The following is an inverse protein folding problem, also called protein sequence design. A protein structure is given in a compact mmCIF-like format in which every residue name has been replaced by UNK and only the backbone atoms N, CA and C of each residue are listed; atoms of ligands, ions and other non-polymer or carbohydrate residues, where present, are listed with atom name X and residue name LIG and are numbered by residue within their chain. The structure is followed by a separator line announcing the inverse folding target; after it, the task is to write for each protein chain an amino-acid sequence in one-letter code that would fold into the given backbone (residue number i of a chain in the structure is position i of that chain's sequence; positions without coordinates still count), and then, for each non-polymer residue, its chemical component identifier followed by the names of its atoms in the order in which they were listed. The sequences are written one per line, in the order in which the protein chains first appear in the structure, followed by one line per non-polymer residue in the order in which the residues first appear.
data_IF_286289798266
#
_entry.id   IF_286289798266
#
_cell.length_a   1.000
_cell.length_b   1.000
_cell.length_c   1.000
_cell.angle_alpha   90.00
_cell.angle_beta   90.00
_cell.angle_gamma   90.00
#
_symmetry.space_group_name_H-M   'P 1'
#
loop_
_entity.id
_entity.type
_entity.pdbx_description
1 polymer ?
#
# COMPACT_ATOMS: atom_id res chain seq x y z
N UNK A 1 -62.41 34.95 10.93
CA UNK A 1 -62.24 34.23 12.29
C UNK A 1 -62.67 32.44 12.71
N UNK A 2 -61.44 31.98 13.46
CA UNK A 2 -60.41 32.48 14.07
C UNK A 2 -59.35 31.69 14.14
N UNK A 3 -57.98 32.76 14.28
CA UNK A 3 -57.53 33.04 15.69
C UNK A 3 -56.78 32.21 16.26
N UNK A 4 -55.56 31.87 16.85
CA UNK A 4 -54.54 32.34 17.46
C UNK A 4 -53.59 32.11 17.61
N UNK A 5 -52.46 32.13 17.64
CA UNK A 5 -51.22 31.91 18.82
C UNK A 5 -50.87 32.93 19.53
N UNK A 6 -50.23 32.55 20.73
CA UNK A 6 -49.17 32.55 21.04
C UNK A 6 -48.04 31.84 22.32
N UNK A 7 -47.07 31.20 22.53
CA UNK A 7 -45.99 31.25 23.29
C UNK A 7 -46.20 30.75 24.99
N UNK A 8 -44.97 30.35 25.50
CA UNK A 8 -43.87 30.38 25.75
C UNK A 8 -42.49 29.80 26.36
N UNK A 9 -41.54 30.23 26.36
CA UNK A 9 -40.40 29.36 26.61
C UNK A 9 -39.91 28.78 28.46
N UNK A 10 -39.36 27.73 28.47
CA UNK A 10 -38.54 27.45 29.64
C UNK A 10 -37.51 26.40 29.87
N UNK A 11 -36.05 26.29 29.79
CA UNK A 11 -35.50 25.96 29.89
C UNK A 11 -35.40 25.11 31.49
N UNK A 12 -34.54 23.90 31.26
CA UNK A 12 -33.75 23.50 32.18
C UNK A 12 -32.08 22.93 31.84
N UNK A 13 -31.10 23.37 32.66
CA UNK A 13 -29.51 23.40 32.17
C UNK A 13 -29.22 22.03 33.42
N UNK A 14 -28.33 21.15 32.81
CA UNK A 14 -27.11 20.71 33.10
C UNK A 14 -27.33 19.79 34.22
N UNK A 15 -27.10 18.27 34.45
CA UNK A 15 -25.46 18.22 34.84
C UNK A 15 -25.33 16.55 34.80
N UNK A 16 -23.57 16.23 34.34
CA UNK A 16 -22.61 15.55 33.28
C UNK A 16 -23.43 14.31 33.76
N UNK A 17 -23.52 13.48 32.50
CA UNK A 17 -23.02 11.78 33.12
C UNK A 17 -21.50 11.70 32.91
N UNK A 18 -21.36 11.89 34.44
CA UNK A 18 -19.54 11.64 34.21
C UNK A 18 -19.07 10.01 33.85
N UNK A 19 -18.15 10.18 33.65
CA UNK A 19 -17.23 9.29 33.20
C UNK A 19 -17.63 8.05 33.70
N UNK A 20 -18.37 6.92 32.68
CA UNK A 20 -18.58 5.78 33.11
C UNK A 20 -17.11 5.01 33.46
N UNK A 21 -16.85 4.58 34.91
CA UNK A 21 -16.06 3.83 35.34
C UNK A 21 -16.06 2.50 34.28
N UNK A 22 -14.43 2.36 33.52
CA UNK A 22 -14.23 1.54 32.80
C UNK A 22 -13.76 0.31 33.10
N UNK A 23 -13.80 0.09 34.24
CA UNK A 23 -14.06 -1.09 35.34
C UNK A 23 -15.40 -1.79 35.44
N UNK A 24 -16.45 -1.22 34.84
CA UNK A 24 -17.73 -1.90 34.99
C UNK A 24 -18.33 -2.34 33.81
N UNK A 25 -17.70 -1.88 32.76
CA UNK A 25 -17.65 -2.55 31.19
C UNK A 25 -17.30 -3.87 31.42
N UNK A 26 -16.22 -4.04 31.76
CA UNK A 26 -15.18 -5.08 31.68
C UNK A 26 -15.52 -6.16 32.17
N UNK A 27 -15.89 -6.12 33.72
CA UNK A 27 -16.83 -6.89 34.34
C UNK A 27 -17.49 -7.77 33.89
N UNK A 28 -18.62 -7.15 32.81
CA UNK A 28 -19.96 -8.13 32.17
C UNK A 28 -19.71 -8.60 30.81
N UNK A 29 -18.34 -8.50 30.28
CA UNK A 29 -17.27 -9.00 29.12
C UNK A 29 -16.63 -10.06 29.67
N UNK A 30 -16.07 -10.11 31.08
CA UNK A 30 -15.10 -11.27 30.80
C UNK A 30 -15.46 -12.75 31.59
N UNK A 31 -16.78 -13.19 30.56
CA UNK A 31 -16.92 -14.33 30.39
C UNK A 31 -15.91 -15.13 29.36
N UNK A 32 -15.68 -14.84 28.31
CA UNK A 32 -14.55 -15.05 27.50
C UNK A 32 -13.74 -14.26 26.87
N UNK A 33 -12.43 -14.56 26.25
CA UNK A 33 -11.66 -13.75 25.26
C UNK A 33 -11.22 -12.28 26.00
N UNK A 34 -9.89 -13.20 26.85
CA UNK A 34 -8.81 -11.91 26.72
C UNK A 34 -8.03 -11.55 25.46
N UNK A 35 -8.03 -12.84 24.80
CA UNK A 35 -7.23 -12.91 23.01
C UNK A 35 -8.37 -11.82 22.57
N UNK A 36 -9.61 -11.55 22.89
CA UNK A 36 -10.28 -10.23 21.38
C UNK A 36 -9.71 -9.11 21.16
N UNK A 37 -9.69 -8.40 22.47
CA UNK A 37 -9.41 -7.08 23.25
C UNK A 37 -7.89 -6.66 23.12
N UNK A 38 -6.90 -7.74 22.97
CA UNK A 38 -5.57 -7.60 22.76
C UNK A 38 -5.40 -7.38 21.25
N UNK A 39 -6.27 -8.63 20.39
CA UNK A 39 -6.26 -8.24 18.83
C UNK A 39 -6.66 -7.09 18.02
N UNK A 40 -8.06 -6.36 18.74
CA UNK A 40 -8.33 -5.33 18.38
C UNK A 40 -8.14 -4.20 18.36
N UNK A 41 -7.21 -3.89 19.54
CA UNK A 41 -5.65 -3.29 19.95
C UNK A 41 -4.25 -3.50 18.98
N UNK A 42 -4.29 -4.23 18.65
CA UNK A 42 -3.18 -4.32 17.75
C UNK A 42 -3.59 -4.20 16.46
N UNK A 43 -4.96 -4.00 15.73
CA UNK A 43 -5.61 -3.93 14.36
C UNK A 43 -5.81 -2.94 14.64
N UNK A 44 -5.77 -2.05 15.70
CA UNK A 44 -6.21 -0.46 15.84
C UNK A 44 -4.53 0.25 15.44
N UNK A 45 -3.83 -0.40 15.69
CA UNK A 45 -1.99 -0.25 15.66
C UNK A 45 -1.99 0.08 13.84
N UNK A 46 -2.10 -1.10 13.35
CA UNK A 46 -2.06 -1.75 11.85
C UNK A 46 -2.37 -1.06 10.86
N UNK A 47 -3.21 0.12 11.01
CA UNK A 47 -3.70 0.37 9.92
C UNK A 47 -2.84 2.01 9.63
N UNK A 48 -1.94 1.83 10.29
CA UNK A 48 -0.93 3.27 9.86
C UNK A 48 0.19 2.52 9.03
N UNK A 49 -0.14 2.54 7.94
CA UNK A 49 1.49 2.33 6.97
C UNK A 49 0.90 2.97 5.74
N UNK A 50 0.54 4.38 5.76
CA UNK A 50 1.60 5.31 4.86
C UNK A 50 2.52 5.79 4.94
N UNK A 51 3.48 5.13 4.73
CA UNK A 51 5.14 5.34 4.42
C UNK A 51 5.30 5.89 3.17
N UNK A 52 4.50 7.14 2.92
CA UNK A 52 5.42 7.98 2.27
C UNK A 52 6.17 7.36 0.74
N UNK A 53 5.12 7.52 -0.22
CA UNK A 53 5.52 7.13 -1.46
C UNK A 53 5.30 9.08 -1.54
N UNK A 54 6.33 9.53 -0.86
CA UNK A 54 6.75 11.28 -1.28
C UNK A 54 7.99 10.52 -2.26
N UNK A 55 8.20 11.47 -3.63
CA UNK A 55 8.72 10.80 -4.53
C UNK A 55 7.53 9.53 -5.34
N UNK A 56 7.69 9.97 -6.79
CA UNK A 56 6.52 9.74 -7.47
C UNK A 56 5.77 9.12 -7.61
N UNK A 57 4.46 9.36 -6.63
CA UNK A 57 3.01 9.33 -7.16
C UNK A 57 2.92 10.61 -7.79
N UNK A 58 3.76 10.59 -8.91
CA UNK A 58 3.29 12.01 -10.15
C UNK A 58 2.76 11.38 -11.49
N UNK A 59 1.81 10.20 -10.78
CA UNK A 59 1.42 9.45 -11.66
C UNK A 59 -0.26 9.82 -11.75
N UNK A 60 -0.49 11.11 -12.16
CA UNK A 60 -2.34 11.33 -12.03
C UNK A 60 -2.91 11.40 -10.66
N UNK A 61 -2.73 12.50 -9.93
CA UNK A 61 -3.94 13.30 -8.80
C UNK A 61 -3.72 14.40 -9.46
N UNK A 62 -4.98 15.14 -8.90
CA UNK A 62 -5.38 16.50 -9.41
C UNK A 62 -4.73 17.29 -8.35
N UNK A 63 -4.68 18.53 -8.28
CA UNK A 63 -3.95 19.49 -7.42
C UNK A 63 -4.36 19.81 -6.22
N UNK A 64 -4.13 18.77 -5.13
CA UNK A 64 -4.20 18.63 -3.54
C UNK A 64 -3.76 19.79 -2.89
N UNK A 65 -4.65 20.85 -2.69
CA UNK A 65 -3.76 22.40 -2.44
C UNK A 65 -3.35 22.08 -0.95
N UNK A 66 -2.38 21.42 -0.14
CA UNK A 66 -2.66 21.77 1.09
C UNK A 66 -1.28 20.77 1.41
N UNK A 67 -0.28 20.06 1.06
CA UNK A 67 0.77 18.96 1.85
C UNK A 67 2.04 19.77 1.88
N UNK A 68 2.32 21.01 0.88
CA UNK A 68 3.18 21.59 0.66
C UNK A 68 3.32 23.45 0.89
N UNK A 69 2.06 23.83 2.00
CA UNK A 69 2.20 25.00 2.88
C UNK A 69 3.33 25.53 3.39
N UNK A 70 4.36 24.60 3.59
CA UNK A 70 5.52 25.07 4.12
C UNK A 70 6.68 24.78 3.76
N UNK A 71 6.91 24.19 1.88
CA UNK A 71 8.24 23.87 1.37
C UNK A 71 7.50 25.04 0.32
N UNK A 72 8.04 26.81 0.74
CA UNK A 72 8.26 27.98 0.45
C UNK A 72 8.73 27.81 -0.95
N UNK A 73 9.53 27.54 -1.52
CA UNK A 73 10.31 27.06 -3.24
C UNK A 73 10.21 25.63 -3.98
N UNK A 74 10.24 25.61 -4.67
CA UNK A 74 10.97 25.10 -5.84
C UNK A 74 9.84 23.82 -6.33
N UNK A 75 9.13 24.13 -7.00
CA UNK A 75 8.80 22.66 -8.08
C UNK A 75 9.83 22.41 -8.62
N UNK A 76 9.93 21.15 -9.15
CA UNK A 76 11.16 21.16 -10.30
C UNK A 76 10.30 20.03 -11.51
N UNK A 77 10.81 20.39 -12.65
CA UNK A 77 10.74 19.49 -13.39
C UNK A 77 11.47 18.94 -13.88
N UNK A 78 11.41 17.75 -13.98
CA UNK A 78 12.18 15.90 -14.70
C UNK A 78 11.65 15.22 -15.39
N UNK A 79 12.50 14.95 -16.23
CA UNK A 79 11.94 13.85 -17.27
C UNK A 79 12.15 12.39 -16.22
N UNK A 80 10.96 11.58 -15.93
CA UNK A 80 11.11 10.53 -15.38
C UNK A 80 10.66 9.21 -16.17
N UNK A 81 10.95 8.22 -16.73
CA UNK A 81 10.59 7.29 -17.23
C UNK A 81 10.07 7.54 -18.91
N UNK A 82 10.57 8.50 -19.41
CA UNK A 82 10.36 9.23 -20.24
C UNK A 82 9.21 10.44 -20.54
N UNK A 83 8.65 10.89 -19.07
CA UNK A 83 7.38 11.89 -19.35
C UNK A 83 8.34 12.93 -18.77
N UNK A 84 7.78 13.89 -19.02
CA UNK A 84 8.22 15.23 -18.07
C UNK A 84 6.97 15.43 -17.11
N UNK A 85 7.74 15.36 -15.41
CA UNK A 85 7.06 15.47 -14.46
C UNK A 85 7.42 16.42 -13.60
N UNK A 86 6.58 17.41 -13.38
CA UNK A 86 6.77 19.07 -12.77
C UNK A 86 6.13 18.27 -10.72
N UNK A 87 6.44 18.61 -10.07
CA UNK A 87 6.35 18.87 -8.81
C UNK A 87 7.66 19.05 -7.16
N UNK A 88 7.30 18.54 -6.16
CA UNK A 88 8.06 18.67 -5.46
C UNK A 88 8.62 16.89 -5.01
N UNK A 89 9.58 16.52 -5.91
CA UNK A 89 10.34 15.41 -5.61
C UNK A 89 11.15 15.34 -4.37
N UNK A 90 11.33 14.31 -3.98
CA UNK A 90 12.25 14.14 -2.65
C UNK A 90 13.65 13.93 -2.69
N UNK A 91 14.23 13.81 -4.13
CA UNK A 91 15.58 14.07 -3.99
C UNK A 91 15.96 15.88 -4.08
N UNK A 92 15.41 16.77 -4.01
CA UNK A 92 15.27 18.15 -3.71
C UNK A 92 15.43 18.46 -2.51
N UNK A 93 14.68 17.19 -1.62
CA UNK A 93 14.83 17.40 -0.04
C UNK A 93 15.90 16.72 0.22
N UNK A 94 16.01 17.26 2.11
CA UNK A 94 17.29 16.36 2.82
C UNK A 94 15.67 16.21 4.11
N UNK A 95 16.07 15.12 4.98
CA UNK A 95 14.97 14.52 6.17
C UNK A 95 14.79 16.05 7.06
N UNK A 96 15.67 16.93 6.92
CA UNK A 96 15.52 17.99 8.10
C UNK A 96 14.68 18.93 7.28
N UNK A 97 14.37 19.24 5.58
CA UNK A 97 13.40 19.85 5.20
C UNK A 97 12.25 19.01 5.20
N UNK A 98 11.90 17.83 5.52
CA UNK A 98 10.86 16.69 5.73
C UNK A 98 10.35 17.07 7.31
N UNK A 99 10.75 16.95 8.63
CA UNK A 99 10.27 17.31 9.57
C UNK A 99 9.24 18.33 9.71
N UNK A 100 9.00 19.60 8.78
CA UNK A 100 8.25 20.59 8.81
C UNK A 100 7.18 20.17 7.89
N UNK A 101 6.96 19.00 7.27
CA UNK A 101 5.67 18.99 6.01
C UNK A 101 4.76 17.97 6.68
N UNK A 102 3.82 18.88 6.68
CA UNK A 102 2.17 18.34 6.74
C UNK A 102 1.90 17.06 6.36
N UNK A 103 1.17 16.44 6.98
CA UNK A 103 0.49 15.53 6.39
C UNK A 103 -0.99 15.19 5.88
N UNK A 104 -1.43 15.20 4.58
CA UNK A 104 -2.86 15.38 4.53
C UNK A 104 -3.18 13.80 3.67
N UNK A 105 -4.77 12.85 3.54
CA UNK A 105 -4.97 11.87 2.77
C UNK A 105 -5.12 12.65 1.49
N UNK A 106 -3.78 11.61 0.73
CA UNK A 106 -4.26 11.90 -0.58
C UNK A 106 -5.71 11.83 -1.75
N UNK A 107 -6.61 10.57 -1.02
CA UNK A 107 -8.11 10.66 -1.26
C UNK A 107 -9.00 11.11 -0.48
N UNK A 108 -9.33 12.29 -0.83
CA UNK A 108 -10.50 13.07 -0.14
C UNK A 108 -11.66 12.57 0.74
N UNK A 109 -11.88 11.41 -0.05
CA UNK A 109 -12.90 10.16 0.32
C UNK A 109 -12.67 9.53 1.68
N UNK A 110 -11.59 9.57 1.66
CA UNK A 110 -11.13 8.46 3.17
C UNK A 110 -11.42 9.79 4.23
N UNK A 111 -10.83 8.83 4.99
CA UNK A 111 -10.72 9.73 6.81
C UNK A 111 -9.85 10.19 7.02
N UNK A 112 -10.39 11.78 7.14
CA UNK A 112 -9.10 12.64 7.85
C UNK A 112 -8.59 12.73 9.23
N UNK A 113 -8.55 12.11 9.73
CA UNK A 113 -8.35 11.85 10.99
C UNK A 113 -6.95 11.70 11.08
N UNK A 114 -6.30 11.23 9.94
CA UNK A 114 -4.55 11.45 9.79
C UNK A 114 -4.05 12.88 9.74
N UNK A 115 -5.00 13.75 8.93
CA UNK A 115 -4.78 15.02 8.30
C UNK A 115 -4.13 15.78 9.46
N UNK A 116 -2.67 16.44 9.38
CA UNK A 116 -2.26 17.05 9.94
C UNK A 116 -2.19 16.68 11.46
N UNK A 117 -1.97 15.73 11.69
CA UNK A 117 -1.27 15.05 13.13
C UNK A 117 0.22 14.96 12.49
N UNK A 118 1.33 15.61 13.44
CA UNK A 118 2.42 15.41 13.60
C UNK A 118 3.24 14.17 13.70
N UNK A 119 2.76 13.08 12.72
CA UNK A 119 3.35 12.04 12.11
C UNK A 119 4.80 12.47 11.50
N UNK A 120 5.52 12.47 11.84
CA UNK A 120 6.81 12.80 11.02
C UNK A 120 7.31 11.69 9.89
N UNK A 121 7.53 12.28 8.27
CA UNK A 121 8.02 11.20 7.68
C UNK A 121 9.53 10.15 8.32
N UNK A 122 9.08 9.20 8.08
CA UNK A 122 10.11 8.07 8.76
C UNK A 122 11.07 7.53 7.76
N UNK A 123 12.88 7.34 8.16
CA UNK A 123 13.65 6.41 7.53
C UNK A 123 13.31 5.01 7.54
N UNK A 124 13.28 4.13 6.58
CA UNK A 124 13.34 2.74 6.76
C UNK A 124 14.14 2.31 8.11
N UNK A 125 14.98 2.86 8.18
CA UNK A 125 15.89 2.28 9.86
C UNK A 125 15.14 2.65 10.61
N UNK A 126 14.23 4.33 11.08
CA UNK A 126 13.88 4.87 11.88
C UNK A 126 12.64 4.31 12.01
N UNK A 127 11.25 3.75 10.77
CA UNK A 127 10.70 2.34 11.16
C UNK A 127 10.66 1.66 11.72
N UNK A 128 12.13 0.88 11.36
CA UNK A 128 12.41 -0.52 11.72
C UNK A 128 13.01 -0.68 12.78
N UNK A 129 13.08 0.50 13.74
CA UNK A 129 13.79 0.21 14.95
C UNK A 129 12.61 1.07 16.01
N UNK A 130 11.21 1.93 15.51
CA UNK A 130 10.12 2.32 16.10
C UNK A 130 9.44 1.08 16.46
N UNK A 131 8.80 0.14 15.03
CA UNK A 131 7.58 -0.41 14.93
C UNK A 131 8.01 -1.94 15.03
N UNK A 132 9.03 -2.22 14.80
CA UNK A 132 10.26 -3.69 14.80
C UNK A 132 8.95 -5.03 14.45
N UNK A 133 8.62 -4.51 13.38
CA UNK A 133 7.57 -5.46 12.84
C UNK A 133 8.23 -7.49 12.31
N UNK A 134 7.70 -7.69 12.44
CA UNK A 134 7.90 -9.12 12.82
C UNK A 134 8.50 -9.67 10.74
N UNK A 135 7.87 -8.50 9.85
CA UNK A 135 8.62 -8.77 8.35
C UNK A 135 8.34 -7.15 8.05
N UNK A 136 8.76 -6.94 6.97
CA UNK A 136 8.41 -5.79 6.03
C UNK A 136 8.68 -5.97 4.64
N UNK A 137 8.05 -4.95 3.97
CA UNK A 137 7.59 -5.23 2.26
C UNK A 137 8.19 -3.75 1.64
N UNK A 138 9.43 -3.90 1.55
CA UNK A 138 9.69 -2.56 0.58
C UNK A 138 9.84 -2.60 -0.76
N UNK A 139 9.29 -1.34 -1.44
CA UNK A 139 8.98 -1.28 -2.40
C UNK A 139 9.67 -0.02 -3.14
N UNK A 140 10.46 -0.38 -3.92
CA UNK A 140 11.49 0.69 -4.49
C UNK A 140 11.45 1.11 -6.04
N UNK A 141 10.68 2.43 -5.99
CA UNK A 141 10.48 2.67 -7.26
C UNK A 141 11.40 3.72 -8.31
N UNK A 142 11.95 4.23 -9.40
CA UNK A 142 12.38 4.59 -10.10
C UNK A 142 13.98 4.91 -9.71
N UNK A 143 14.60 3.11 -9.55
CA UNK A 143 16.27 3.22 -9.04
C UNK A 143 16.94 3.76 -10.56
N UNK A 144 15.97 4.04 -11.25
CA UNK A 144 17.23 4.81 -12.69
C UNK A 144 17.29 6.10 -12.46
N UNK A 145 16.09 6.67 -12.30
CA UNK A 145 15.98 8.28 -12.10
C UNK A 145 16.97 8.49 -10.55
N UNK A 146 16.58 8.39 -9.59
CA UNK A 146 17.84 7.99 -8.44
C UNK A 146 19.05 8.15 -8.58
N UNK A 147 19.62 7.45 -9.70
CA UNK A 147 20.79 7.09 -10.15
C UNK A 147 21.38 7.99 -11.23
N UNK A 148 20.97 8.51 -11.73
CA UNK A 148 21.13 9.35 -12.48
C UNK A 148 21.28 10.89 -11.38
N UNK A 149 20.54 10.70 -10.53
CA UNK A 149 20.58 11.96 -9.39
C UNK A 149 21.77 11.86 -8.32
N UNK A 150 22.47 10.82 -8.39
CA UNK A 150 23.80 10.35 -7.87
C UNK A 150 23.28 9.93 -6.52
N UNK A 151 22.24 9.04 -6.69
CA UNK A 151 21.44 8.31 -5.08
C UNK A 151 21.49 6.56 -5.41
N UNK A 152 22.55 5.99 -4.80
CA UNK A 152 22.36 4.67 -5.27
C UNK A 152 21.32 3.35 -4.60
N UNK A 153 20.03 3.09 -4.99
CA UNK A 153 19.21 2.32 -4.10
C UNK A 153 19.84 0.92 -3.45
N UNK A 154 20.58 0.58 -4.47
CA UNK A 154 21.10 -1.05 -4.35
C UNK A 154 22.43 -1.06 -3.31
N UNK A 155 22.99 -0.06 -3.24
CA UNK A 155 24.05 0.10 -1.94
C UNK A 155 23.02 0.33 -0.52
N UNK A 156 22.47 1.31 -0.74
CA UNK A 156 21.12 1.53 0.30
C UNK A 156 20.20 0.34 1.32
N UNK A 157 19.93 -0.44 -0.02
CA UNK A 157 19.13 -2.09 0.54
C UNK A 157 20.16 -2.42 0.84
N UNK A 158 20.84 -2.92 0.16
CA UNK A 158 22.46 -3.66 0.84
C UNK A 158 22.99 -3.57 2.07
N UNK A 159 22.63 -2.08 2.86
CA UNK A 159 22.79 -1.38 3.97
C UNK A 159 21.80 -1.97 5.12
N UNK A 160 20.78 -1.97 4.62
CA UNK A 160 19.23 -2.04 5.19
C UNK A 160 19.42 -3.55 5.47
N UNK A 161 19.46 -4.51 4.52
CA UNK A 161 19.09 -5.79 5.08
C UNK A 161 19.86 -6.36 6.06
N UNK A 162 20.55 -6.00 7.01
CA UNK A 162 21.23 -6.28 8.05
C UNK A 162 20.40 -6.19 9.05
N UNK A 163 19.36 -5.60 9.09
CA UNK A 163 18.50 -5.51 9.89
C UNK A 163 17.52 -6.75 10.03
N UNK A 164 18.09 -7.41 8.76
CA UNK A 164 16.88 -8.91 9.12
C UNK A 164 15.25 -8.89 9.21
N UNK A 165 14.53 -7.87 9.52
CA UNK A 165 13.02 -7.56 9.16
C UNK A 165 12.91 -7.10 7.79
N UNK A 166 13.78 -7.29 6.80
CA UNK A 166 13.09 -7.01 5.26
C UNK A 166 12.98 -8.49 4.91
N UNK A 167 11.98 -8.98 4.43
CA UNK A 167 12.05 -9.90 3.81
C UNK A 167 11.04 -9.85 2.48
N UNK A 168 10.63 -8.38 2.07
CA UNK A 168 10.27 -8.69 0.48
C UNK A 168 10.78 -7.32 -0.06
N UNK A 169 11.22 -7.34 -1.19
CA UNK A 169 11.61 -6.33 -2.10
C UNK A 169 10.62 -6.32 -3.41
N UNK A 170 10.15 -5.49 -3.79
CA UNK A 170 9.60 -4.72 -5.10
C UNK A 170 10.16 -3.77 -6.10
N UNK A 171 10.04 -3.83 -7.18
CA UNK A 171 10.57 -2.92 -7.94
C UNK A 171 9.35 -3.33 -9.39
N UNK A 172 9.13 -1.66 -9.88
CA UNK A 172 8.96 -1.93 -11.33
C UNK A 172 10.23 -1.89 -12.46
N UNK A 173 11.68 -1.92 -11.89
CA UNK A 173 12.19 -1.56 -12.62
C UNK A 173 13.41 -3.65 -13.10
N UNK A 174 12.97 -4.18 -13.44
CA UNK A 174 13.58 -5.47 -13.40
C UNK A 174 15.07 -5.51 -13.47
N UNK A 175 15.70 -4.37 -14.07
CA UNK A 175 17.43 -4.55 -14.03
C UNK A 175 17.98 -4.01 -12.57
N UNK A 176 16.69 -3.42 -11.62
CA UNK A 176 17.34 -2.68 -10.56
C UNK A 176 17.20 -4.31 -9.40
N UNK A 177 16.16 -5.10 -9.47
CA UNK A 177 16.00 -6.46 -8.79
C UNK A 177 17.04 -7.07 -9.56
N UNK A 178 17.87 -7.22 -11.11
CA UNK A 178 19.27 -7.71 -11.13
C UNK A 178 20.18 -7.39 -11.06
N UNK A 179 20.24 -5.91 -10.17
CA UNK A 179 21.84 -5.58 -9.31
C UNK A 179 21.65 -5.75 -8.31
N UNK A 180 20.68 -6.45 -7.51
CA UNK A 180 20.66 -6.95 -6.24
C UNK A 180 20.88 -8.51 -6.23
N UNK A 181 20.85 -9.00 -6.83
CA UNK A 181 20.83 -10.59 -7.34
C UNK A 181 22.45 -11.28 -6.56
N UNK A 182 22.91 -10.39 -6.83
CA UNK A 182 24.75 -10.88 -6.06
C UNK A 182 24.72 -10.57 -4.94
N UNK A 183 24.03 -9.73 -4.49
CA UNK A 183 24.72 -8.95 -2.64
C UNK A 183 23.40 -8.98 -1.81
N UNK A 184 21.95 -9.55 -1.99
CA UNK A 184 21.00 -9.51 -1.52
C UNK A 184 20.98 -11.12 -0.90
N UNK A 185 20.62 -11.30 0.60
CA UNK A 185 20.42 -12.22 1.57
C UNK A 185 19.31 -13.08 1.02
N UNK A 186 19.48 -14.45 1.07
CA UNK A 186 18.69 -15.72 0.03
C UNK A 186 16.95 -15.58 0.78
N UNK A 187 17.03 -15.15 1.87
CA UNK A 187 16.02 -15.29 2.29
C UNK A 187 15.07 -14.21 1.87
N UNK A 188 15.54 -12.81 1.40
CA UNK A 188 14.74 -11.46 0.76
C UNK A 188 14.40 -12.31 -0.43
N UNK A 189 12.72 -12.08 -0.75
CA UNK A 189 11.66 -12.45 -1.37
C UNK A 189 12.18 -10.94 -2.62
N UNK A 190 12.20 -11.16 -3.99
CA UNK A 190 12.52 -10.48 -4.97
C UNK A 190 11.32 -10.87 -6.07
N UNK A 191 10.85 -8.96 -5.87
CA UNK A 191 9.19 -9.48 -6.27
C UNK A 191 9.23 -8.16 -7.79
N UNK A 192 8.79 -8.87 -8.71
CA UNK A 192 8.57 -7.50 -10.27
C UNK A 192 7.53 -7.31 -10.31
N UNK A 193 7.02 -6.31 -10.00
CA UNK A 193 5.94 -5.72 -10.18
C UNK A 193 5.75 -5.61 -11.67
N UNK A 194 4.37 -5.72 -12.15
CA UNK A 194 4.11 -4.95 -13.27
C UNK A 194 2.99 -3.65 -12.90
N UNK A 195 3.28 -2.41 -13.81
CA UNK A 195 2.45 -1.29 -14.05
C UNK A 195 1.34 -2.24 -15.29
N UNK A 196 0.87 -1.18 -15.54
CA UNK A 196 -0.17 -0.97 -16.80
C UNK A 196 0.86 -1.76 -18.26
N UNK A 197 0.08 -2.53 -18.60
CA UNK A 197 0.57 -3.57 -19.64
C UNK A 197 0.66 -2.67 -21.20
N UNK A 198 0.64 -1.24 -21.33
CA UNK A 198 1.32 -0.18 -22.11
C UNK A 198 2.32 0.12 -21.78
N UNK A 199 2.55 0.58 -20.42
CA UNK A 199 3.90 0.93 -20.02
C UNK A 199 4.98 -0.16 -20.41
N UNK A 200 6.24 0.75 -19.92
CA UNK A 200 7.38 -0.34 -20.24
C UNK A 200 8.92 -0.04 -19.35
N UNK A 201 8.94 -1.08 -19.00
CA UNK A 201 10.00 -1.22 -17.93
C UNK A 201 11.07 0.01 -18.55
N UNK A 202 11.74 0.62 -17.93
CA UNK A 202 12.69 1.45 -18.43
C UNK A 202 14.09 0.50 -18.37
N UNK A 203 14.22 0.25 -17.77
CA UNK A 203 15.69 -0.96 -17.57
C UNK A 203 15.85 -1.98 -18.84
N UNK A 204 14.77 -2.11 -19.32
CA UNK A 204 14.84 -2.96 -20.16
C UNK A 204 14.41 -2.79 -21.74
N UNK A 205 13.58 -1.84 -21.98
CA UNK A 205 12.97 -1.05 -22.71
C UNK A 205 12.13 -2.29 -23.40
N UNK A 206 11.24 -2.61 -22.69
CA UNK A 206 10.15 -3.57 -22.77
C UNK A 206 8.95 -3.26 -22.13
N UNK A 207 7.65 -3.47 -22.96
CA UNK A 207 6.49 -3.57 -22.08
C UNK A 207 6.32 -4.66 -21.41
N UNK A 208 5.70 -4.08 -20.08
CA UNK A 208 5.09 -5.22 -19.48
C UNK A 208 4.49 -5.99 -19.71
N UNK A 209 3.27 -5.80 -20.74
CA UNK A 209 2.81 -7.11 -21.59
C UNK A 209 3.22 -7.65 -22.02
N UNK A 210 4.89 -7.42 -22.55
CA UNK A 210 5.38 -8.54 -23.49
C UNK A 210 6.19 -9.07 -22.90
N UNK A 211 6.44 -8.45 -21.71
CA UNK A 211 7.39 -9.74 -20.68
C UNK A 211 6.29 -10.89 -19.75
N UNK A 212 5.55 -10.65 -19.86
CA UNK A 212 4.14 -11.55 -19.32
C UNK A 212 4.58 -12.73 -20.24
N UNK A 213 4.79 -13.03 -21.03
CA UNK A 213 5.12 -14.09 -22.24
C UNK A 213 6.57 -14.86 -22.09
N UNK A 214 7.63 -14.40 -20.70
CA UNK A 214 8.76 -15.13 -20.78
C UNK A 214 8.94 -14.92 -19.02
N UNK A 215 7.73 -15.46 -18.24
CA UNK A 215 8.29 -15.43 -17.14
C UNK A 215 9.20 -16.63 -16.35
N UNK A 216 9.28 -17.63 -17.24
CA UNK A 216 10.70 -18.24 -16.99
C UNK A 216 12.16 -17.18 -16.86
N UNK A 217 12.32 -16.26 -18.05
CA UNK A 217 13.48 -15.16 -17.31
C UNK A 217 13.47 -14.54 -16.02
N UNK A 218 12.42 -14.12 -15.96
CA UNK A 218 12.14 -13.24 -14.87
C UNK A 218 12.37 -14.27 -13.57
N UNK A 219 11.89 -15.30 -13.38
CA UNK A 219 12.68 -16.40 -12.63
C UNK A 219 14.06 -16.29 -11.85
N UNK A 220 14.77 -15.97 -13.61
CA UNK A 220 15.85 -16.17 -12.80
C UNK A 220 16.84 -14.81 -12.35
N UNK A 221 15.54 -13.89 -11.62
CA UNK A 221 15.96 -12.40 -11.24
C UNK A 221 15.10 -12.48 -10.19
N UNK A 222 14.20 -12.67 -10.21
CA UNK A 222 12.76 -12.67 -8.94
C UNK A 222 12.22 -13.86 -8.81
N UNK A 223 12.00 -14.05 -7.15
CA UNK A 223 11.33 -15.18 -6.49
C UNK A 223 9.54 -15.46 -6.55
N UNK A 224 9.35 -13.74 -7.03
CA UNK A 224 8.01 -13.42 -7.46
C UNK A 224 7.40 -12.64 -8.25
N UNK A 225 6.24 -12.25 -9.07
CA UNK A 225 5.88 -11.16 -9.40
C UNK A 225 4.21 -10.19 -8.68
N UNK A 226 4.53 -9.12 -9.16
CA UNK A 226 3.32 -8.54 -8.19
C UNK A 226 2.42 -8.03 -9.75
N UNK A 227 0.86 -8.40 -10.01
CA UNK A 227 0.21 -7.65 -10.90
C UNK A 227 -1.07 -7.07 -10.55
N UNK A 228 -1.51 -6.17 -11.11
CA UNK A 228 -2.63 -5.26 -10.87
C UNK A 228 -4.14 -6.34 -11.25
N UNK A 229 -5.11 -6.64 -9.96
CA UNK A 229 -6.00 -7.24 -10.31
C UNK A 229 -6.66 -7.51 -11.65
N UNK A 230 -6.22 -6.54 -12.84
CA UNK A 230 -7.11 -6.50 -13.71
C UNK A 230 -6.49 -7.32 -14.68
N UNK A 231 -4.78 -7.75 -14.38
CA UNK A 231 -4.28 -8.66 -15.07
C UNK A 231 -4.71 -9.97 -15.11
N UNK A 232 -5.26 -10.16 -14.43
CA UNK A 232 -6.02 -11.75 -13.99
C UNK A 232 -7.34 -12.09 -14.18
N UNK A 233 -8.10 -10.53 -13.81
CA UNK A 233 -9.26 -10.74 -13.91
C UNK A 233 -9.82 -9.61 -14.55
N UNK A 234 -9.87 -9.46 -16.19
CA UNK A 234 -9.97 -8.65 -17.11
C UNK A 234 -11.30 -7.77 -16.74
N UNK A 235 -10.94 -6.68 -16.94
CA UNK A 235 -12.82 -6.14 -16.89
C UNK A 235 -12.90 -5.19 -18.16
N UNK A 236 -14.19 -5.29 -18.18
CA UNK A 236 -14.96 -4.58 -19.86
C UNK A 236 -14.94 -3.27 -19.60
N UNK A 237 -15.28 -2.74 -20.23
CA UNK A 237 -15.23 -0.79 -20.48
C UNK A 237 -16.60 -0.90 -19.94
N UNK A 238 -17.55 -2.13 -19.77
CA UNK A 238 -19.36 -1.37 -19.26
C UNK A 238 -18.95 -2.16 -17.58
N UNK A 239 -17.89 -2.35 -17.02
CA UNK A 239 -17.67 -2.60 -15.77
C UNK A 239 -17.78 -4.07 -15.42
N UNK A 240 -17.76 -5.38 -16.29
CA UNK A 240 -17.76 -6.45 -15.70
C UNK A 240 -16.84 -7.20 -15.96
N UNK A 241 -16.42 -8.26 -14.99
CA UNK A 241 -15.81 -9.35 -14.90
C UNK A 241 -15.92 -10.18 -16.74
N UNK A 242 -14.26 -10.52 -16.89
CA UNK A 242 -14.31 -10.97 -18.19
C UNK A 242 -13.89 -12.45 -17.46
N UNK A 243 -13.25 -13.74 -18.26
CA UNK A 243 -12.78 -15.28 -17.70
C UNK A 243 -11.32 -14.76 -17.45
N UNK A 244 -10.69 -15.30 -16.38
CA UNK A 244 -9.63 -15.22 -16.01
C UNK A 244 -8.54 -16.01 -16.98
N UNK A 245 -7.58 -15.11 -16.91
CA UNK A 245 -6.72 -15.44 -17.42
C UNK A 245 -5.45 -16.62 -16.80
N UNK A 246 -4.41 -17.00 -17.81
CA UNK A 246 -3.68 -17.76 -16.67
C UNK A 246 -2.69 -17.90 -16.20
N UNK A 247 -2.65 -16.55 -16.12
CA UNK A 247 -1.35 -15.70 -15.47
C UNK A 247 -0.86 -16.64 -14.20
N UNK A 248 -1.96 -16.65 -13.43
CA UNK A 248 -1.58 -17.55 -11.96
C UNK A 248 -0.98 -18.76 -12.49
N UNK A 249 -1.95 -19.42 -12.96
CA UNK A 249 -0.85 -20.78 -13.53
C UNK A 249 0.58 -20.77 -13.83
N UNK A 250 0.36 -19.44 -14.92
CA UNK A 250 1.63 -19.56 -15.40
C UNK A 250 3.03 -19.31 -14.49
N UNK A 251 2.78 -18.15 -13.68
CA UNK A 251 3.66 -17.97 -12.93
C UNK A 251 4.40 -19.07 -12.23
N UNK A 252 3.39 -19.76 -11.23
CA UNK A 252 3.52 -21.01 -10.86
C UNK A 252 4.25 -22.48 -11.20
N UNK A 253 3.86 -22.79 -12.31
CA UNK A 253 4.51 -22.93 -13.58
C UNK A 253 6.16 -23.50 -13.75
N UNK A 254 5.97 -21.67 -13.86
CA UNK A 254 7.68 -20.71 -13.53
C UNK A 254 8.14 -21.00 -12.45
N UNK A 255 7.32 -21.60 -11.48
CA UNK A 255 8.06 -21.57 -9.94
C UNK A 255 8.22 -20.08 -9.56
N UNK A 256 7.77 -18.88 -9.92
CA UNK A 256 7.32 -17.64 -9.54
C UNK A 256 6.00 -17.65 -8.32
N UNK A 257 6.11 -16.74 -7.06
CA UNK A 257 5.05 -16.60 -5.98
C UNK A 257 4.23 -15.55 -7.17
N UNK A 258 2.84 -15.29 -6.92
CA UNK A 258 1.71 -14.02 -7.84
C UNK A 258 1.68 -13.75 -6.71
N UNK A 259 1.54 -12.50 -6.18
CA UNK A 259 0.41 -11.61 -5.83
C UNK A 259 -0.47 -10.43 -6.27
N UNK A 260 -1.36 -10.26 -6.35
CA UNK A 260 -2.58 -9.27 -6.91
C UNK A 260 -2.63 -7.96 -5.85
N UNK A 261 -2.75 -7.05 -7.14
CA UNK A 261 -2.61 -5.65 -6.07
C UNK A 261 -3.86 -4.80 -6.93
N UNK A 262 -3.87 -3.89 -6.25
CA UNK A 262 -5.36 -2.65 -6.39
C UNK A 262 -6.18 -2.65 -5.87
N UNK A 263 -6.69 -3.85 -4.72
CA UNK A 263 -7.61 -4.00 -4.16
C UNK A 263 -8.05 -2.86 -2.87
N UNK A 264 -9.68 -1.95 -3.23
CA UNK A 264 -9.55 -0.79 -2.91
C UNK A 264 -11.39 -1.21 -2.20
N UNK A 265 -11.71 -1.11 -1.01
CA UNK A 265 -12.76 -0.85 -0.82
C UNK A 265 -13.77 0.31 -1.29
N UNK A 266 -13.42 1.05 -1.43
CA UNK A 266 -13.20 2.46 -1.96
C UNK A 266 -13.61 2.88 -3.32
N UNK A 267 -13.18 1.59 -3.96
CA UNK A 267 -12.59 1.99 -5.08
C UNK A 267 -13.91 1.45 -6.31
N UNK A 268 -13.80 1.40 -7.59
CA UNK A 268 -14.69 0.92 -8.36
C UNK A 268 -14.75 -0.34 -8.67
N UNK A 269 -16.08 -1.56 -8.43
CA UNK A 269 -15.88 -2.64 -8.32
C UNK A 269 -16.63 -3.33 -10.00
N UNK A 270 -16.15 -4.10 -10.11
CA UNK A 270 -17.15 -4.90 -11.38
C UNK A 270 -18.54 -5.25 -10.98
N UNK A 271 -19.84 -4.90 -11.94
CA UNK A 271 -20.73 -5.28 -11.22
C UNK A 271 -21.22 -7.02 -10.68
N UNK A 272 -20.08 -7.97 -11.39
CA UNK A 272 -20.36 -9.08 -10.94
C UNK A 272 -19.81 -9.69 -9.12
N UNK A 273 -18.95 -8.51 -8.76
CA UNK A 273 -18.75 -9.00 -7.58
C UNK A 273 -20.09 -8.05 -6.14
N UNK A 274 -20.91 -7.93 -7.04
CA UNK A 274 -22.27 -7.25 -6.48
C UNK A 274 -22.04 -6.02 -5.08
N UNK A 275 -20.73 -5.58 -5.48
CA UNK A 275 -20.14 -4.76 -4.97
C UNK A 275 -19.85 -5.24 -3.67
N UNK A 276 -19.63 -6.18 -3.26
CA UNK A 276 -19.41 -6.69 -2.16
C UNK A 276 -18.22 -7.20 -2.44
N UNK A 277 -16.59 -6.18 -1.48
CA UNK A 277 -15.14 -6.30 -1.49
C UNK A 277 -14.91 -7.47 -0.81
N UNK A 278 -15.41 -8.43 -0.06
CA UNK A 278 -15.05 -9.77 0.41
C UNK A 278 -15.55 -10.73 -0.91
N UNK A 279 -16.23 -10.47 -1.88
CA UNK A 279 -16.53 -11.21 -2.87
C UNK A 279 -15.72 -10.90 -3.85
N UNK A 280 -14.97 -9.72 -3.92
CA UNK A 280 -13.70 -9.49 -4.88
C UNK A 280 -12.37 -10.37 -4.42
N UNK A 281 -12.39 -10.01 -2.98
CA UNK A 281 -11.27 -11.22 -2.34
C UNK A 281 -10.90 -12.86 -2.63
N UNK A 282 -12.18 -13.04 -2.40
CA UNK A 282 -12.62 -14.31 -2.45
C UNK A 282 -12.71 -14.88 -3.95
N UNK A 283 -12.82 -13.98 -5.16
CA UNK A 283 -12.41 -14.46 -6.44
C UNK A 283 -11.01 -14.88 -6.83
N UNK A 284 -9.92 -14.24 -5.57
CA UNK A 284 -8.53 -14.48 -5.92
C UNK A 284 -7.84 -15.47 -4.92
N UNK A 285 -8.99 -16.26 -4.23
CA UNK A 285 -7.95 -17.53 -3.29
C UNK A 285 -9.56 -18.34 -3.53
N UNK A 286 -9.00 -19.45 -3.81
CA UNK A 286 -9.56 -20.61 -4.55
C UNK A 286 -8.75 -21.82 -4.37
N UNK A 287 -9.60 -23.19 -3.58
CA UNK A 287 -9.04 -24.60 -3.85
C UNK A 287 -8.58 -25.34 -4.88
N UNK A 288 -9.55 -24.58 -5.84
CA UNK A 288 -9.75 -25.32 -7.27
C UNK A 288 -8.49 -25.44 -8.35
N UNK A 289 -6.88 -25.29 -8.09
CA UNK A 289 -5.99 -25.41 -8.29
C UNK A 289 -5.71 -23.19 -8.87
N UNK A 290 -6.40 -22.78 -8.71
CA UNK A 290 -6.50 -21.55 -8.87
C UNK A 290 -6.32 -20.53 -7.41
N UNK A 291 -5.16 -20.31 -6.97
CA UNK A 291 -5.26 -19.21 -6.10
C UNK A 291 -4.04 -18.08 -6.19
N UNK A 292 -3.80 -16.68 -6.06
CA UNK A 292 -2.72 -16.07 -5.70
C UNK A 292 -1.97 -16.79 -4.88
N UNK A 293 -0.71 -16.03 -4.41
CA UNK A 293 -0.15 -16.13 -2.74
C UNK A 293 -0.42 -14.90 -2.01
N UNK A 294 -0.43 -14.03 -2.24
CA UNK A 294 -0.97 -13.29 -0.95
C UNK A 294 -1.80 -12.00 -2.08
N UNK A 295 -2.11 -10.63 -1.28
CA UNK A 295 -2.86 -9.46 -1.77
C UNK A 295 -2.39 -8.22 -1.34
N UNK A 296 -1.92 -7.18 -1.92
CA UNK A 296 -1.81 -5.92 -1.51
C UNK A 296 -3.08 -4.96 -1.91
N UNK A 297 -2.85 -4.93 -0.50
CA UNK A 297 -4.81 -3.83 -0.10
C UNK A 297 -4.51 -2.80 0.42
N UNK A 298 -5.10 -1.80 0.62
CA UNK A 298 -5.61 -0.71 1.29
C UNK A 298 -6.37 -0.50 2.15
N UNK A 299 -7.11 -2.22 2.25
CA UNK A 299 -7.99 -2.25 3.62
C UNK A 299 -7.39 -3.94 4.14
N UNK A 300 -6.94 -4.36 4.92
CA UNK A 300 -6.35 -5.25 5.37
C UNK A 300 -7.35 -6.15 6.20
N UNK A 301 -8.08 -5.31 7.06
CA UNK A 301 -9.47 -6.11 7.24
C UNK A 301 -10.26 -6.82 6.73
N UNK A 302 -10.35 -6.16 5.64
CA UNK A 302 -11.71 -6.69 4.47
C UNK A 302 -11.02 -7.86 3.84
N UNK A 303 -9.39 -8.12 3.42
CA UNK A 303 -8.80 -9.13 3.41
C UNK A 303 -8.87 -10.21 3.91
N UNK A 304 -8.36 -9.69 5.79
CA UNK A 304 -8.40 -10.50 7.14
C UNK A 304 -9.43 -11.35 6.95
N UNK A 305 -10.72 -10.52 6.71
CA UNK A 305 -11.92 -11.23 6.96
C UNK A 305 -12.85 -12.02 5.87
N UNK A 306 -12.07 -11.69 4.12
CA UNK A 306 -12.39 -12.75 3.49
C UNK A 306 -11.84 -13.96 3.53
N UNK A 307 -10.32 -13.92 3.68
CA UNK A 307 -9.74 -14.94 3.65
C UNK A 307 -9.67 -16.02 5.27
N UNK A 308 -10.06 -15.07 6.10
CA UNK A 308 -10.09 -15.84 7.13
C UNK A 308 -9.93 -17.44 7.55
N UNK A 309 -8.33 -17.83 7.95
CA UNK A 309 -8.24 -18.35 8.55
C UNK A 309 -6.62 -18.24 9.32
N UNK A 310 -6.53 -19.09 10.87
CA UNK A 310 -5.05 -18.23 11.57
C UNK A 310 -4.04 -18.80 11.03
N UNK A 311 -3.70 -18.14 9.62
CA UNK A 311 -2.73 -18.29 9.00
C UNK A 311 -1.81 -16.93 9.09
N UNK A 312 -0.28 -17.68 9.17
CA UNK A 312 0.20 -16.11 9.46
C UNK A 312 0.21 -14.90 8.01
N UNK A 313 -0.50 -13.88 8.69
CA UNK A 313 -0.41 -13.17 7.94
C UNK A 313 1.26 -12.72 8.11
N UNK A 314 2.02 -12.38 7.19
CA UNK A 314 3.13 -12.07 7.74
C UNK A 314 2.75 -10.07 7.57
N UNK A 315 3.19 -9.38 8.50
CA UNK A 315 2.45 -8.29 8.81
C UNK A 315 3.09 -7.15 7.28
N UNK A 316 2.39 -7.05 6.40
CA UNK A 316 2.98 -6.73 5.18
C UNK A 316 3.33 -5.18 4.90
N UNK A 317 4.43 -4.69 6.52
CA UNK A 317 4.54 -3.30 6.30
C UNK A 317 4.88 -1.96 4.57
N UNK A 318 4.12 -2.55 3.17
CA UNK A 318 5.02 -1.50 2.73
C UNK A 318 5.15 -0.49 2.87
N UNK A 319 6.45 -0.22 2.76
CA UNK A 319 7.29 0.92 3.21
C UNK A 319 8.12 1.85 1.49
N UNK A 320 7.59 2.72 0.94
CA UNK A 320 7.97 3.32 0.06
C UNK A 320 9.40 3.74 0.75
N UNK A 321 10.96 3.69 -0.09
CA UNK A 321 11.51 4.10 0.27
C UNK A 321 12.03 5.17 -0.13
N UNK A 322 12.24 5.98 1.01
CA UNK A 322 12.59 6.99 0.80
C UNK A 322 13.98 7.64 1.46
N UNK A 323 14.95 8.01 0.41
CA UNK A 323 16.34 8.15 0.87
C UNK A 323 16.70 9.91 0.56
#
# INVERSE_FOLDING_TARGET
CASLQPAKVRACVLSPIEPWPLEEMLSRITGSLPLMLSYCFCLMLLSIIVAVTVAVAAEELPPAPTTFKTLNEGMKTYLINGAQKTGWLPVDYNMSSLRNVTLTQSIYSRTQRFDYSNFDILSVTGFISLIKPSSTWLNVEHDIFYREHGLNMTNYILSIQKLGSVKYISSPELGFLQSLSGGINREVNLVFRFLDKALSDPSTNKTYNSMLSNLTFIKTIASGIMVSKNYIWPVTSDNYIQLHTQIVQEAHNAGLEIYASDFSNDGIFPYNYSYDPLGEYLSFVSDGGFSVDGVLTDFPLTASEAIGMSLYFVDLILVSVLV
#
